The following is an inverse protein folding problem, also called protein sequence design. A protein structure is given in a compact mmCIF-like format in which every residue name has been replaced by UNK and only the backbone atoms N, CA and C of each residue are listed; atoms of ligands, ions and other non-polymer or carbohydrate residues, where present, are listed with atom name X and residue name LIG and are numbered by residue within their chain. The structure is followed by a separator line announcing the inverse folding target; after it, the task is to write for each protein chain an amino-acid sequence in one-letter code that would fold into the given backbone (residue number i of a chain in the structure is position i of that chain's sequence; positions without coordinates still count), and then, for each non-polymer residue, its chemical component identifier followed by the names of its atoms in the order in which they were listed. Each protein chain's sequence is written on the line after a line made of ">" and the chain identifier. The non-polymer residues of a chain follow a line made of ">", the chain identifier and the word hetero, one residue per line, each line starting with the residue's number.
data_IF_643986937336
#
_entry.id   IF_643986937336
#
_cell.length_a   1.000
_cell.length_b   1.000
_cell.length_c   1.000
_cell.angle_alpha   90.00
_cell.angle_beta   90.00
_cell.angle_gamma   90.00
#
_symmetry.space_group_name_H-M   'P 1'
#
loop_
_entity.id
_entity.type
_entity.pdbx_description
1 polymer ?
#
# COMPACT_ATOMS: atom_id res chain seq x y z
N UNK A 1 7.23 6.37 9.99
CA UNK A 1 6.93 5.12 10.04
C UNK A 1 6.22 5.59 10.96
N UNK A 2 5.04 4.74 11.23
CA UNK A 2 3.93 4.55 12.35
C UNK A 2 4.37 3.54 12.93
N UNK A 3 4.72 3.82 14.33
CA UNK A 3 4.50 2.54 15.23
C UNK A 3 3.30 1.83 15.49
N UNK A 4 3.54 0.50 15.65
CA UNK A 4 2.51 -0.58 16.22
C UNK A 4 2.00 -0.05 17.42
N UNK A 5 0.38 0.51 17.04
CA UNK A 5 0.05 0.81 18.58
C UNK A 5 0.19 -0.24 19.18
N UNK A 6 0.00 -0.69 20.57
CA UNK A 6 0.26 -1.59 21.68
C UNK A 6 -0.79 -2.17 21.42
N UNK A 7 -1.05 -3.63 20.71
CA UNK A 7 -2.85 -3.89 20.38
C UNK A 7 -3.28 -4.62 21.63
N UNK A 8 -2.60 -4.17 22.82
CA UNK A 8 -3.54 -4.25 24.01
C UNK A 8 -3.91 -3.48 25.06
N UNK A 9 -3.86 -2.32 24.05
CA UNK A 9 -5.01 -0.89 24.15
C UNK A 9 -5.44 0.02 23.15
N UNK A 10 -5.65 -0.58 21.86
CA UNK A 10 -6.20 -0.14 21.05
C UNK A 10 -7.68 0.15 21.46
N UNK A 11 -8.04 1.29 20.91
CA UNK A 11 -9.79 1.70 21.21
C UNK A 11 -10.24 1.39 19.57
N UNK A 12 -11.50 0.98 19.97
CA UNK A 12 -12.50 0.62 18.75
C UNK A 12 -12.26 2.04 17.83
N UNK A 13 -12.68 2.69 18.06
CA UNK A 13 -12.39 4.13 16.89
C UNK A 13 -11.04 4.08 16.54
N UNK A 14 -10.00 4.17 17.32
CA UNK A 14 -8.57 3.87 16.64
C UNK A 14 -8.80 3.11 15.46
N UNK A 15 -8.99 1.94 16.15
CA UNK A 15 -9.00 0.59 15.64
C UNK A 15 -10.28 0.52 13.64
N UNK A 16 -11.21 1.10 14.01
CA UNK A 16 -11.85 1.46 12.79
C UNK A 16 -11.21 2.54 11.94
N UNK A 17 -10.54 3.93 12.41
CA UNK A 17 -9.40 4.94 11.88
C UNK A 17 -8.77 4.20 11.44
N UNK A 18 -7.77 3.03 11.60
CA UNK A 18 -6.80 2.60 11.29
C UNK A 18 -7.48 2.16 9.59
N UNK A 19 -8.60 0.89 9.78
CA UNK A 19 -8.73 -0.09 9.48
C UNK A 19 -9.50 1.05 7.87
N UNK A 20 -10.23 1.49 8.06
CA UNK A 20 -10.56 3.26 6.97
C UNK A 20 -9.52 3.29 6.32
N UNK A 21 -8.20 4.05 7.21
CA UNK A 21 -7.00 4.26 6.28
C UNK A 21 -6.23 3.11 5.29
N UNK A 22 -6.51 2.13 5.75
CA UNK A 22 -5.71 0.98 5.15
C UNK A 22 -6.56 0.44 3.61
N UNK A 23 -8.35 0.91 4.21
CA UNK A 23 -8.72 0.42 2.96
C UNK A 23 -8.94 1.59 1.76
N UNK A 24 -8.74 2.97 2.22
CA UNK A 24 -7.89 4.07 0.96
C UNK A 24 -7.09 3.83 0.80
N UNK A 25 -5.93 3.75 1.22
CA UNK A 25 -4.94 2.93 0.35
C UNK A 25 -4.73 1.93 -0.42
N UNK A 26 -5.33 0.65 0.34
CA UNK A 26 -5.79 -0.17 -1.16
C UNK A 26 -6.72 -0.07 -2.22
N UNK A 27 -7.60 0.89 -1.96
CA UNK A 27 -8.64 1.31 -3.63
C UNK A 27 -7.72 1.71 -3.92
N UNK A 28 -6.76 2.98 -3.45
CA UNK A 28 -6.38 4.21 -4.27
C UNK A 28 -5.12 3.11 -4.86
N UNK A 29 -4.41 2.44 -4.22
CA UNK A 29 -3.45 1.53 -5.08
C UNK A 29 -4.04 0.76 -6.25
N UNK A 30 -5.17 0.15 -6.19
CA UNK A 30 -6.20 -0.76 -7.11
C UNK A 30 -6.55 0.52 -7.91
N UNK A 31 -6.72 1.40 -7.86
CA UNK A 31 -7.60 2.41 -9.02
C UNK A 31 -6.28 2.34 -9.72
N UNK A 32 -4.77 2.93 -9.30
CA UNK A 32 -3.80 3.27 -9.53
C UNK A 32 -3.72 1.97 -10.93
N UNK A 33 -3.49 1.13 -10.57
CA UNK A 33 -3.52 -0.03 -11.22
C UNK A 33 -3.88 -0.17 -12.35
N UNK A 34 -5.19 0.00 -11.76
CA UNK A 34 -6.27 -0.45 -13.05
C UNK A 34 -6.38 0.96 -14.48
N UNK A 35 -5.98 1.99 -14.06
CA UNK A 35 -5.92 3.29 -15.38
C UNK A 35 -4.21 2.84 -15.69
N UNK A 36 -3.31 2.62 -14.72
CA UNK A 36 -2.68 2.37 -15.58
C UNK A 36 -1.89 1.10 -16.89
N UNK A 37 -2.81 -0.13 -15.87
CA UNK A 37 -3.12 -1.10 -17.11
C UNK A 37 -4.08 -0.47 -18.39
N UNK A 38 -5.10 0.15 -18.16
CA UNK A 38 -5.63 0.81 -19.66
C UNK A 38 -4.79 1.91 -20.31
N UNK A 39 -3.94 2.47 -19.23
CA UNK A 39 -2.59 3.58 -20.45
C UNK A 39 -1.72 2.77 -21.64
N UNK A 40 -1.05 1.33 -20.80
CA UNK A 40 -0.87 -0.06 -21.42
C UNK A 40 -1.28 -0.19 -22.72
N UNK A 41 -2.27 -0.99 -22.25
CA UNK A 41 -3.40 -1.50 -23.20
C UNK A 41 -4.23 -0.86 -24.43
N UNK A 42 -4.19 0.75 -24.11
CA UNK A 42 -4.40 1.38 -25.34
C UNK A 42 -2.92 2.35 -26.01
N UNK A 43 -1.97 1.20 -25.60
CA UNK A 43 -0.91 2.17 -26.52
C UNK A 43 -0.11 3.82 -26.00
N UNK A 44 -0.70 4.47 -25.21
CA UNK A 44 -0.69 5.67 -24.18
C UNK A 44 1.26 5.45 -23.71
N UNK A 45 0.82 4.22 -23.01
CA UNK A 45 2.26 4.17 -22.33
C UNK A 45 2.82 2.65 -22.98
N UNK A 46 4.33 2.36 -22.60
CA UNK A 46 5.59 1.45 -23.39
C UNK A 46 5.36 0.23 -22.82
N UNK A 47 4.76 0.43 -20.92
CA UNK A 47 5.13 -0.72 -20.63
C UNK A 47 4.67 -0.75 -18.93
N UNK A 48 4.11 -1.34 -18.20
CA UNK A 48 3.50 -1.43 -16.75
C UNK A 48 3.62 -2.26 -16.12
N UNK A 49 3.84 -2.37 -15.09
CA UNK A 49 3.42 -3.54 -14.12
C UNK A 49 3.21 -2.92 -12.56
N UNK A 50 1.66 -3.74 -12.45
CA UNK A 50 1.43 -2.90 -11.16
C UNK A 50 1.06 -4.10 -10.45
N UNK A 51 0.51 -3.70 -8.80
CA UNK A 51 0.45 -4.66 -7.52
C UNK A 51 -0.66 -5.45 -7.50
N UNK A 52 -1.18 -5.77 -8.68
CA UNK A 52 -2.75 -5.85 -8.72
C UNK A 52 -2.80 -7.49 -7.56
N UNK A 53 -3.49 -7.33 -6.54
CA UNK A 53 -4.02 -8.47 -5.30
C UNK A 53 -3.21 -8.63 -4.39
N UNK A 54 -2.21 -7.13 -4.44
CA UNK A 54 -1.06 -7.84 -3.20
C UNK A 54 -0.99 -6.52 -2.54
N UNK A 55 -2.35 -5.89 -2.14
CA UNK A 55 -3.00 -4.42 -1.48
C UNK A 55 -2.64 -5.08 0.30
N UNK A 56 -3.95 -6.39 0.51
CA UNK A 56 -3.69 -6.39 1.87
C UNK A 56 -1.94 -6.71 2.52
N UNK A 57 -1.47 -7.98 1.84
CA UNK A 57 -0.57 -8.32 2.32
C UNK A 57 0.49 -7.14 2.67
N UNK A 58 1.04 -5.89 1.17
CA UNK A 58 1.91 -5.26 1.59
C UNK A 58 1.07 -4.17 2.65
N UNK A 59 0.19 -3.66 2.71
CA UNK A 59 -0.23 -3.23 4.40
C UNK A 59 -0.15 -3.67 5.45
N UNK A 60 -0.31 -5.05 5.44
CA UNK A 60 0.39 -5.99 6.43
C UNK A 60 1.75 -6.02 7.01
N UNK A 61 2.86 -6.13 5.68
CA UNK A 61 4.12 -5.91 5.60
C UNK A 61 4.16 -4.45 6.45
N UNK A 62 3.47 -3.40 5.35
CA UNK A 62 3.86 -1.84 6.32
C UNK A 62 3.84 -1.67 7.37
N UNK A 63 2.84 -2.33 8.26
CA UNK A 63 2.44 -2.52 9.75
C UNK A 63 3.38 -2.80 10.73
N UNK A 64 4.17 -4.17 9.77
CA UNK A 64 4.88 -4.63 10.58
C UNK A 64 6.84 -4.15 10.60
N UNK A 65 6.23 -3.43 9.57
CA UNK A 65 7.97 -2.98 8.90
C UNK A 65 8.52 -2.00 10.04
N UNK A 66 9.67 -1.79 10.69
CA UNK A 66 10.30 -1.38 11.73
C UNK A 66 11.90 -0.18 10.96
N UNK A 67 12.05 0.82 11.88
CA UNK A 67 13.42 1.24 11.13
C UNK A 67 14.14 0.19 11.87
N UNK A 68 15.50 0.04 10.56
CA UNK A 68 16.52 -1.10 10.54
C UNK A 68 16.08 -2.12 10.01
N UNK A 69 14.89 -2.27 9.40
CA UNK A 69 14.29 -3.35 8.77
C UNK A 69 14.79 -3.28 7.15
N UNK A 70 15.64 -4.08 6.46
CA UNK A 70 15.78 -4.12 5.17
C UNK A 70 14.86 -4.94 4.31
N UNK A 71 14.43 -4.33 3.25
CA UNK A 71 13.03 -5.18 1.83
C UNK A 71 14.40 -5.30 0.60
N UNK A 72 14.06 -5.98 0.28
CA UNK A 72 14.62 -6.07 -1.15
C UNK A 72 13.11 -5.78 -2.47
N UNK A 73 13.07 -4.70 -2.72
CA UNK A 73 11.78 -4.42 -3.78
C UNK A 73 11.52 -4.35 -4.65
N UNK A 74 10.76 -5.09 -5.62
CA UNK A 74 10.55 -4.87 -7.08
C UNK A 74 9.31 -4.33 -7.61
N UNK A 75 9.21 -3.87 -8.69
CA UNK A 75 8.14 -3.27 -9.38
C UNK A 75 6.68 -3.11 -9.05
N UNK A 76 6.11 -3.90 -8.28
CA UNK A 76 4.69 -4.30 -7.73
C UNK A 76 4.89 -3.83 -5.79
N UNK A 77 5.44 -2.98 -5.74
CA UNK A 77 5.52 -3.19 -4.45
C UNK A 77 4.62 -1.32 -3.86
N UNK A 78 3.78 -0.93 -5.00
CA UNK A 78 3.31 0.14 -5.08
C UNK A 78 2.49 0.38 -3.64
N UNK A 79 1.94 -0.87 -2.96
CA UNK A 79 0.81 -0.31 -2.24
C UNK A 79 1.91 -0.10 -0.75
N UNK A 80 2.97 -0.97 -0.40
CA UNK A 80 3.86 -0.89 0.28
C UNK A 80 4.36 0.32 0.38
N UNK A 81 4.75 0.80 -0.46
CA UNK A 81 5.30 2.16 -0.48
C UNK A 81 4.48 3.52 -0.59
N UNK A 82 3.21 3.42 -0.72
CA UNK A 82 1.71 4.00 -0.49
C UNK A 82 1.85 4.34 1.18
N UNK A 83 1.68 3.10 1.73
CA UNK A 83 1.60 3.00 3.07
C UNK A 83 3.17 3.41 3.82
N UNK A 84 3.98 3.33 3.60
CA UNK A 84 4.84 3.42 4.55
C UNK A 84 5.33 5.46 4.13
N UNK A 85 4.56 5.74 3.50
CA UNK A 85 4.73 7.54 2.48
C UNK A 85 5.94 7.73 2.13
N UNK A 86 6.11 6.80 1.42
CA UNK A 86 7.55 6.88 0.53
C UNK A 86 7.11 6.98 -1.40
N UNK A 87 5.50 7.18 -1.29
CA UNK A 87 4.85 7.44 -1.96
C UNK A 87 3.88 8.56 -2.11
N UNK A 88 4.05 9.72 -2.92
CA UNK A 88 2.64 10.00 -2.20
C UNK A 88 1.57 10.92 -3.87
N UNK A 89 0.87 10.81 -3.76
CA UNK A 89 -0.36 11.07 -4.86
C UNK A 89 -1.42 12.13 -4.83
#
# INVERSE_FOLDING_TARGET
>A
MQSIPDLKNISFEDFKTEVINDYKVAVRSRECSLLGRREVLTGKAKFGIFGDGKEVPQLAMAKAFKKGDWRSGYYRDQTFMMAIGELTV
#
